data_IF_663413117505
#
_entry.id   IF_663413117505
#
_cell.length_a   1.000
_cell.length_b   1.000
_cell.length_c   1.000
_cell.angle_alpha   90.00
_cell.angle_beta   90.00
_cell.angle_gamma   90.00
#
_symmetry.space_group_name_H-M   'P 1'
#
loop_
_entity.id
_entity.type
_entity.pdbx_description
1 polymer ?
#
# COMPACT_ATOMS: atom_id res chain seq x y z
N UNK A 1 48.57 -0.02 -3.89
CA UNK A 1 47.46 1.03 -3.63
C UNK A 1 46.66 1.07 -4.81
N UNK A 2 46.49 0.92 -5.89
CA UNK A 2 45.86 0.99 -7.25
C UNK A 2 44.96 -0.17 -7.13
N UNK A 3 45.86 -1.44 -6.52
CA UNK A 3 44.52 -2.55 -6.35
C UNK A 3 43.63 -3.14 -5.37
N UNK A 4 44.23 -2.28 -3.93
CA UNK A 4 43.31 -1.83 -2.82
C UNK A 4 42.06 -1.03 -3.30
N UNK A 5 42.22 -0.16 -3.61
CA UNK A 5 41.06 0.76 -4.10
C UNK A 5 40.56 -0.28 -5.08
N UNK A 6 40.83 -0.42 -5.83
CA UNK A 6 39.65 -1.44 -7.26
C UNK A 6 38.67 -2.60 -6.27
N UNK A 7 39.37 -3.33 -5.34
CA UNK A 7 38.73 -4.48 -4.43
C UNK A 7 37.81 -3.83 -3.22
N UNK A 8 38.47 -3.01 -3.06
CA UNK A 8 36.77 -2.11 -1.91
C UNK A 8 35.70 -1.83 -2.24
N UNK A 9 36.25 -1.04 -3.84
CA UNK A 9 34.92 -0.29 -4.28
C UNK A 9 34.09 -1.56 -4.87
N UNK A 10 34.58 -2.85 -5.39
CA UNK A 10 33.57 -3.91 -5.85
C UNK A 10 33.30 -4.73 -4.84
N UNK A 11 33.07 -4.74 -3.41
CA UNK A 11 32.95 -5.38 -2.49
C UNK A 11 32.14 -4.47 -1.78
N UNK A 12 32.43 -3.41 -1.75
CA UNK A 12 31.10 -2.28 -1.51
C UNK A 12 29.63 -2.36 -2.35
N UNK A 13 29.98 -2.51 -3.56
CA UNK A 13 28.81 -2.78 -5.08
C UNK A 13 28.41 -3.99 -4.54
N UNK A 14 28.61 -4.54 -4.68
CA UNK A 14 28.60 -6.34 -4.67
C UNK A 14 27.35 -6.89 -2.61
N UNK A 15 27.63 -5.72 -1.49
CA UNK A 15 26.77 -5.62 -0.55
C UNK A 15 26.21 -5.25 -0.72
N UNK A 16 25.85 -3.87 -1.20
CA UNK A 16 24.55 -3.05 -1.32
C UNK A 16 23.62 -3.64 -2.35
N UNK A 17 24.29 -4.19 -3.24
CA UNK A 17 23.42 -4.97 -4.37
C UNK A 17 22.77 -6.37 -3.77
N UNK A 18 23.21 -6.89 -3.04
CA UNK A 18 23.25 -8.26 -2.44
C UNK A 18 21.42 -7.57 -1.52
N UNK A 19 22.12 -6.92 -0.77
CA UNK A 19 21.15 -6.39 0.69
C UNK A 19 19.59 -5.96 -0.76
N UNK A 20 20.13 -5.17 -1.94
CA UNK A 20 18.55 -4.81 -2.47
C UNK A 20 17.65 -6.15 -2.93
N UNK A 21 18.81 -7.53 -3.28
CA UNK A 21 18.09 -8.33 -3.89
C UNK A 21 17.34 -9.44 -2.72
N UNK A 22 17.22 -9.18 -1.89
CA UNK A 22 16.85 -9.43 -0.49
C UNK A 22 15.17 -9.47 -0.68
N UNK A 23 15.22 -7.78 -1.05
CA UNK A 23 13.60 -7.31 -1.04
C UNK A 23 12.62 -8.04 -1.93
N UNK A 24 11.63 -8.64 -1.78
CA UNK A 24 10.71 -8.93 -2.62
C UNK A 24 9.21 -8.11 -3.18
N UNK A 25 9.85 -6.92 -2.33
CA UNK A 25 8.31 -5.70 -2.74
C UNK A 25 9.13 -4.52 -2.10
N UNK A 26 8.83 -3.20 -2.88
CA UNK A 26 8.50 -2.23 -2.24
C UNK A 26 8.28 -1.51 -1.02
N UNK A 27 7.25 -2.38 -0.72
CA UNK A 27 6.71 -2.32 0.77
C UNK A 27 7.47 -2.82 1.94
N UNK A 28 8.41 -3.99 1.56
CA UNK A 28 9.51 -4.35 2.45
C UNK A 28 10.80 -3.40 2.75
N UNK A 29 11.20 -2.14 1.89
CA UNK A 29 11.53 -0.44 2.33
C UNK A 29 11.04 0.18 3.27
N UNK A 30 11.24 -0.42 4.07
CA UNK A 30 10.79 0.44 5.47
C UNK A 30 11.74 1.86 5.89
N UNK A 31 13.29 1.79 5.34
CA UNK A 31 13.72 3.26 5.67
C UNK A 31 14.02 3.39 3.70
N UNK A 32 13.74 4.33 3.30
CA UNK A 32 14.45 4.74 2.32
C UNK A 32 16.12 5.01 1.60
N UNK A 33 16.15 5.39 2.39
CA UNK A 33 18.28 5.80 2.18
C UNK A 33 18.98 5.10 2.59
N UNK A 34 19.83 4.34 1.40
CA UNK A 34 21.15 4.06 2.51
C UNK A 34 22.17 4.53 2.29
N UNK A 35 22.83 5.20 3.56
CA UNK A 35 23.77 6.58 3.62
C UNK A 35 25.07 5.63 4.67
N UNK A 36 26.37 6.19 4.01
CA UNK A 36 27.28 5.76 4.02
C UNK A 36 28.16 6.83 4.06
N UNK A 37 29.20 7.32 5.24
CA UNK A 37 30.45 7.72 4.99
C UNK A 37 31.28 7.51 5.84
N UNK A 38 32.40 8.05 5.80
CA UNK A 38 33.68 8.20 7.05
C UNK A 38 33.81 9.63 7.30
N UNK A 39 33.72 9.38 8.76
CA UNK A 39 34.06 10.46 10.10
C UNK A 39 35.84 10.45 9.86
N UNK A 40 36.57 11.40 9.70
CA UNK A 40 37.73 11.55 10.14
C UNK A 40 38.16 12.62 10.90
N UNK A 41 38.78 12.54 11.18
CA UNK A 41 39.84 13.11 12.22
C UNK A 41 38.92 13.52 13.84
N UNK A 42 37.79 12.04 14.19
CA UNK A 42 36.94 11.72 14.96
C UNK A 42 37.27 12.39 16.42
N UNK A 43 36.95 13.28 17.11
CA UNK A 43 36.91 13.71 18.29
C UNK A 43 36.19 12.42 19.94
N UNK A 44 35.76 12.07 19.21
CA UNK A 44 34.61 11.08 20.30
C UNK A 44 34.59 9.95 19.56
N UNK A 45 34.42 8.42 20.24
CA UNK A 45 34.50 7.09 19.99
C UNK A 45 33.62 7.05 19.10
N UNK A 46 32.98 5.45 18.34
CA UNK A 46 32.08 5.13 17.65
C UNK A 46 31.05 4.66 17.97
N UNK A 47 31.25 3.94 19.34
CA UNK A 47 30.23 3.72 20.50
C UNK A 47 29.36 4.94 20.64
N UNK A 48 29.97 5.94 20.72
CA UNK A 48 29.23 7.22 21.36
C UNK A 48 28.39 7.63 20.33
N UNK A 49 29.16 7.69 19.03
CA UNK A 49 28.57 7.91 17.79
C UNK A 49 27.03 7.07 17.61
N UNK A 50 27.45 5.70 17.64
CA UNK A 50 26.21 4.72 18.00
C UNK A 50 25.46 4.93 18.54
N UNK A 51 25.65 5.41 19.79
CA UNK A 51 24.32 5.82 20.82
C UNK A 51 23.38 7.06 20.09
N UNK A 52 23.58 8.09 19.48
CA UNK A 52 23.03 8.94 19.00
C UNK A 52 21.88 8.29 17.77
N UNK A 53 22.81 7.90 17.05
CA UNK A 53 22.06 7.27 15.39
C UNK A 53 20.83 5.59 16.06
N UNK A 54 20.94 4.99 17.27
CA UNK A 54 20.85 3.63 17.16
C UNK A 54 18.96 3.36 16.55
N UNK A 55 18.05 4.68 17.23
CA UNK A 55 17.29 4.95 16.82
C UNK A 55 16.41 5.36 15.68
N UNK A 56 16.92 6.24 14.96
CA UNK A 56 16.99 6.47 13.41
C UNK A 56 17.22 5.88 12.98
N UNK A 57 16.68 4.45 12.21
CA UNK A 57 17.30 4.07 11.69
C UNK A 57 17.43 2.17 11.40
N UNK A 58 17.58 1.36 10.19
CA UNK A 58 18.09 -0.19 10.92
C UNK A 58 19.38 -0.28 9.62
N UNK A 59 19.49 -1.59 10.13
CA UNK A 59 20.74 -2.42 9.29
C UNK A 59 22.39 -1.22 9.37
N UNK A 60 22.28 -0.65 11.11
CA UNK A 60 23.39 -0.03 11.79
C UNK A 60 24.62 -0.92 11.36
N UNK A 61 26.01 0.01 10.55
CA UNK A 61 27.37 -0.31 10.65
C UNK A 61 27.85 0.44 11.18
N UNK A 62 28.53 0.69 12.23
CA UNK A 62 29.18 1.68 12.86
C UNK A 62 30.66 1.03 13.22
N UNK A 63 31.95 1.62 12.82
CA UNK A 63 32.74 1.28 13.19
C UNK A 63 33.94 1.67 13.10
N UNK A 64 34.98 1.88 14.19
CA UNK A 64 36.24 3.23 14.18
C UNK A 64 37.18 2.42 15.03
N UNK A 65 38.34 3.26 14.50
CA UNK A 65 39.24 2.98 15.44
C UNK A 65 40.20 4.33 14.77
N UNK A 66 41.43 4.84 15.63
CA UNK A 66 42.40 5.76 15.38
C UNK A 66 42.20 7.02 14.90
N UNK A 67 40.71 7.66 15.14
CA UNK A 67 39.90 8.73 14.94
C UNK A 67 39.41 8.30 13.85
N UNK A 68 39.35 7.71 13.46
CA UNK A 68 38.14 7.22 12.08
C UNK A 68 37.11 6.47 11.93
N UNK A 69 35.96 6.47 11.87
CA UNK A 69 34.32 6.02 12.15
C UNK A 69 34.05 5.73 10.91
N UNK A 70 33.69 4.46 10.19
CA UNK A 70 33.15 3.85 9.06
C UNK A 70 31.64 3.49 9.63
N UNK A 71 30.66 4.58 8.43
CA UNK A 71 29.05 4.46 9.25
C UNK A 71 28.23 4.36 7.95
N UNK A 72 27.50 2.75 8.08
CA UNK A 72 26.45 2.67 6.83
C UNK A 72 25.06 2.60 7.81
N UNK A 73 23.99 2.75 7.12
CA UNK A 73 22.76 3.09 8.03
C UNK A 73 21.77 3.44 7.21
N UNK A 74 20.47 2.57 7.65
CA UNK A 74 19.28 3.04 6.54
C UNK A 74 18.11 3.36 7.35
N UNK A 75 18.23 5.01 6.87
CA UNK A 75 17.29 5.45 7.60
C UNK A 75 16.22 6.99 6.63
N UNK A 76 15.24 7.28 6.96
CA UNK A 76 14.22 7.90 6.11
C UNK A 76 14.67 9.37 6.58
N UNK A 77 15.38 9.77 7.19
CA UNK A 77 16.68 11.03 6.83
C UNK A 77 17.76 11.32 7.43
N UNK A 78 18.49 11.03 6.21
CA UNK A 78 19.77 11.50 6.25
C UNK A 78 20.31 12.46 6.63
N UNK A 79 20.07 13.42 6.49
CA UNK A 79 20.57 14.88 6.91
C UNK A 79 20.81 14.98 8.51
N UNK A 80 19.41 14.24 9.02
CA UNK A 80 19.65 14.04 10.80
C UNK A 80 21.32 13.74 10.71
N UNK A 81 21.54 12.38 10.64
CA UNK A 81 22.88 11.28 10.44
C UNK A 81 23.83 12.33 10.17
N UNK A 82 23.78 12.94 9.10
CA UNK A 82 25.28 13.85 8.47
C UNK A 82 25.32 15.06 8.96
N UNK A 83 24.40 15.59 9.67
CA UNK A 83 24.59 16.57 10.94
C UNK A 83 24.77 16.39 11.98
N UNK A 84 24.45 15.20 12.58
CA UNK A 84 24.81 15.07 13.83
C UNK A 84 26.50 14.47 13.70
N UNK A 85 27.10 13.39 12.49
CA UNK A 85 28.25 12.93 12.38
C UNK A 85 29.03 13.99 12.24
N UNK A 86 28.98 15.75 11.57
CA UNK A 86 29.68 16.68 11.66
C UNK A 86 30.25 17.05 12.60
N UNK A 87 29.39 16.73 14.31
CA UNK A 87 29.61 17.13 15.43
C UNK A 87 30.83 15.99 15.49
N UNK A 88 30.95 15.72 15.33
CA UNK A 88 31.97 14.28 15.78
C UNK A 88 33.40 14.21 14.81
N UNK A 89 33.75 14.98 13.67
CA UNK A 89 34.77 15.02 12.92
C UNK A 89 34.94 15.88 10.98
N UNK A 90 35.87 15.45 10.38
CA UNK A 90 35.33 15.59 8.98
C UNK A 90 35.05 14.88 8.35
N UNK A 91 33.79 14.93 7.13
CA UNK A 91 32.81 13.99 6.53
C UNK A 91 33.78 13.79 5.13
N UNK A 92 33.99 12.38 5.16
CA UNK A 92 34.49 12.40 4.18
C UNK A 92 33.59 10.93 3.11
N UNK A 93 33.92 10.56 1.91
CA UNK A 93 33.04 9.67 0.83
C UNK A 93 31.71 9.11 1.46
N UNK A 94 30.90 10.54 1.51
CA UNK A 94 29.08 10.45 1.96
C UNK A 94 29.03 9.81 0.68
N UNK A 95 27.56 9.22 0.94
CA UNK A 95 27.23 8.25 -0.10
C UNK A 95 25.40 7.92 0.36
N UNK A 96 24.73 8.77 -0.26
CA UNK A 96 23.06 8.69 -0.42
C UNK A 96 22.50 8.09 -1.14
N UNK A 97 21.99 6.82 -1.44
CA UNK A 97 21.05 6.05 -2.27
C UNK A 97 19.64 5.88 -1.94
N UNK A 98 18.85 5.79 -2.81
CA UNK A 98 17.75 5.82 -2.74
C UNK A 98 16.89 4.41 -3.03
N UNK A 99 17.33 3.45 -1.85
CA UNK A 99 16.68 2.05 -2.05
C UNK A 99 15.41 1.98 -2.89
N UNK A 100 14.49 2.55 -2.42
CA UNK A 100 13.25 2.21 -3.79
C UNK A 100 13.10 2.44 -5.00
N UNK A 101 13.93 3.60 -5.18
CA UNK A 101 14.46 4.40 -6.64
C UNK A 101 15.15 3.20 -7.05
N UNK A 102 16.56 2.82 -6.59
CA UNK A 102 17.56 1.64 -7.46
C UNK A 102 16.60 0.46 -7.36
N UNK A 103 15.75 -0.14 -6.35
CA UNK A 103 14.23 -1.29 -6.46
C UNK A 103 13.70 -0.93 -7.65
N UNK A 104 13.11 0.50 -8.55
CA UNK A 104 12.01 0.53 -9.01
C UNK A 104 12.87 0.45 -10.20
N UNK A 105 13.94 1.04 -10.54
CA UNK A 105 14.76 0.84 -11.77
C UNK A 105 15.54 -0.58 -11.89
N UNK A 106 16.13 -1.68 -11.15
CA UNK A 106 16.22 -3.01 -11.44
C UNK A 106 14.77 -3.34 -11.85
N UNK A 107 13.79 -3.19 -11.77
CA UNK A 107 12.76 -3.86 -12.21
C UNK A 107 12.25 -3.35 -13.40
N UNK A 108 12.28 -1.87 -13.98
CA UNK A 108 12.54 -1.33 -15.43
C UNK A 108 13.32 -1.79 -16.06
N UNK A 109 14.35 -2.53 -15.75
CA UNK A 109 15.24 -3.50 -16.53
C UNK A 109 15.48 -4.41 -16.61
N UNK A 110 14.87 -4.78 -15.61
CA UNK A 110 14.45 -6.94 -15.58
C UNK A 110 13.58 -6.78 -17.54
N UNK A 111 14.35 -8.02 -18.43
CA UNK A 111 13.04 -8.42 -19.42
C UNK A 111 11.78 -9.24 -18.66
N UNK A 112 10.51 -8.79 -19.19
CA UNK A 112 9.81 -9.91 -18.67
C UNK A 112 10.51 -11.29 -18.55
N UNK A 113 9.73 -11.72 -17.07
CA UNK A 113 10.12 -12.96 -16.69
C UNK A 113 9.14 -13.96 -17.77
N UNK A 114 10.01 -14.89 -18.59
CA UNK A 114 9.27 -15.68 -19.59
C UNK A 114 8.49 -16.15 -18.94
N UNK A 115 7.11 -15.14 -18.90
CA UNK A 115 5.91 -15.66 -18.70
C UNK A 115 4.86 -15.81 -19.55
N UNK A 116 4.35 -17.37 -19.81
CA UNK A 116 3.62 -17.77 -20.92
C UNK A 116 2.69 -16.26 -20.99
N UNK A 117 2.38 -15.60 -22.46
CA UNK A 117 1.79 -14.77 -23.01
C UNK A 117 0.48 -14.65 -22.40
N UNK A 118 -0.93 -14.13 -21.63
CA UNK A 118 -2.20 -14.30 -21.21
C UNK A 118 -2.80 -13.57 -21.78
N UNK A 119 -3.88 -13.57 -22.06
CA UNK A 119 -5.15 -12.96 -22.82
C UNK A 119 -5.46 -11.36 -21.85
N UNK A 120 -5.12 -12.09 -20.80
CA UNK A 120 -6.12 -10.55 -19.58
C UNK A 120 -4.87 -11.00 -18.53
N UNK A 121 -4.26 -9.58 -18.13
CA UNK A 121 -3.97 -9.52 -16.67
C UNK A 121 -4.63 -8.49 -15.89
N UNK A 122 -4.51 -8.42 -14.47
CA UNK A 122 -5.13 -7.64 -14.07
C UNK A 122 -4.18 -6.91 -12.55
N UNK A 123 -4.17 -5.43 -12.32
CA UNK A 123 -3.91 -4.55 -11.18
C UNK A 123 -4.73 -4.18 -10.56
N UNK A 124 -4.77 -4.27 -9.46
CA UNK A 124 -5.49 -3.59 -8.32
C UNK A 124 -4.84 -2.86 -7.08
N UNK A 125 -5.64 -1.76 -6.63
CA UNK A 125 -5.20 -1.08 -5.92
C UNK A 125 -5.77 -0.90 -4.78
N UNK A 126 -4.81 -1.19 -3.57
CA UNK A 126 -5.73 -0.67 -2.16
C UNK A 126 -4.41 -0.86 -1.18
N UNK A 127 -5.10 -1.04 -0.25
CA UNK A 127 -3.90 -0.83 0.89
C UNK A 127 -4.51 -2.21 2.17
N UNK A 128 -3.92 -2.81 2.93
CA UNK A 128 -3.87 -3.55 3.96
C UNK A 128 -3.65 -5.35 3.15
N UNK A 129 -2.64 -5.84 3.87
CA UNK A 129 -2.29 -7.48 3.75
C UNK A 129 -3.39 -8.60 2.99
N UNK A 130 -4.46 -7.99 4.09
CA UNK A 130 -5.70 -9.20 3.90
C UNK A 130 -6.07 -8.85 2.97
N UNK A 131 -6.60 -7.47 2.05
CA UNK A 131 -7.23 -7.16 1.31
C UNK A 131 -5.72 -6.84 -0.63
N UNK A 132 -4.87 -7.47 -0.10
CA UNK A 132 -4.06 -7.82 -0.82
C UNK A 132 -4.39 -8.93 -1.26
N UNK A 133 -4.10 -9.56 -0.07
CA UNK A 133 -4.40 -11.54 -0.07
C UNK A 133 -5.28 -11.77 -1.17
N UNK A 134 -7.14 -11.28 -0.88
CA UNK A 134 -8.24 -11.63 -1.28
C UNK A 134 -7.82 -11.25 -3.24
N UNK A 135 -7.14 -10.03 -3.36
CA UNK A 135 -7.04 -9.92 -4.56
C UNK A 135 -5.96 -10.80 -5.68
N UNK A 136 -5.05 -11.02 -5.17
CA UNK A 136 -4.25 -12.00 -5.12
C UNK A 136 -5.21 -13.73 -5.56
N UNK A 137 -5.80 -13.98 -4.65
CA UNK A 137 -6.64 -15.28 -4.54
C UNK A 137 -7.53 -15.24 -5.73
N UNK A 138 -7.94 -13.92 -6.20
CA UNK A 138 -8.79 -13.56 -7.18
C UNK A 138 -8.14 -13.37 -8.64
N UNK A 139 -6.45 -13.80 -8.65
CA UNK A 139 -5.79 -13.60 -9.62
C UNK A 139 -5.49 -12.76 -10.36
N UNK A 140 -5.38 -11.93 -9.17
CA UNK A 140 -4.76 -10.56 -9.61
C UNK A 140 -3.10 -10.52 -9.74
N UNK A 141 -2.67 -9.92 -10.68
CA UNK A 141 -1.19 -9.72 -11.39
C UNK A 141 -0.22 -9.14 -10.34
N UNK A 142 -0.75 -7.88 -10.48
CA UNK A 142 -0.11 -6.80 -9.71
C UNK A 142 -0.74 -6.12 -8.54
N UNK A 143 -0.56 -5.78 -7.42
CA UNK A 143 -1.59 -4.85 -6.57
C UNK A 143 -0.53 -4.33 -6.15
N UNK A 144 -0.97 -2.76 -6.45
CA UNK A 144 -0.63 -1.64 -5.90
C UNK A 144 -0.60 -1.28 -4.53
N UNK A 145 0.31 -1.57 -3.80
CA UNK A 145 -0.22 -0.53 -1.95
C UNK A 145 -0.82 0.93 -2.27
N UNK A 146 -1.88 1.75 -2.28
CA UNK A 146 -2.10 2.75 -2.07
C UNK A 146 -3.26 3.16 -2.03
N UNK A 147 -3.89 4.24 -1.76
CA UNK A 147 -4.90 4.76 -1.48
C UNK A 147 -5.31 5.99 -0.51
N UNK A 148 -6.34 6.53 0.01
CA UNK A 148 -6.26 7.79 1.17
C UNK A 148 -5.67 8.50 1.25
N UNK A 149 -4.56 8.36 1.53
CA UNK A 149 -3.41 8.99 1.36
C UNK A 149 -2.14 9.19 1.09
N UNK A 150 -1.80 8.06 0.48
CA UNK A 150 -0.86 7.68 -0.87
C UNK A 150 -1.40 7.26 -2.29
N UNK A 151 -2.01 7.83 -2.56
CA UNK A 151 -2.51 7.75 -4.10
C UNK A 151 -1.58 7.22 -4.76
N UNK A 152 -1.01 6.44 -5.30
CA UNK A 152 -0.16 5.75 -6.63
C UNK A 152 -0.13 6.79 -7.73
N UNK A 153 1.00 7.03 -8.22
CA UNK A 153 0.94 7.78 -9.27
C UNK A 153 0.85 7.39 -10.79
N UNK A 154 0.49 8.23 -11.99
CA UNK A 154 0.07 7.78 -13.02
C UNK A 154 1.50 6.64 -13.73
N UNK A 155 2.94 7.28 -13.15
CA UNK A 155 3.92 5.89 -13.49
C UNK A 155 3.98 5.13 -12.43
N UNK A 156 3.10 4.90 -11.23
CA UNK A 156 3.31 3.61 -10.62
C UNK A 156 2.25 2.85 -11.54
N UNK A 157 1.45 2.89 -11.99
CA UNK A 157 0.29 2.19 -12.64
C UNK A 157 1.09 1.95 -13.75
N UNK A 158 2.17 2.98 -14.70
CA UNK A 158 2.36 2.32 -15.62
C UNK A 158 3.37 1.25 -15.35
N UNK A 159 3.85 1.18 -14.55
CA UNK A 159 4.88 0.63 -13.96
C UNK A 159 4.55 -1.19 -13.43
N UNK A 160 3.31 -0.74 -13.21
CA UNK A 160 2.89 -2.09 -12.62
C UNK A 160 2.14 -3.24 -13.82
N UNK A 161 1.71 -1.86 -15.27
CA UNK A 161 1.50 -2.41 -16.11
C UNK A 161 2.26 -3.07 -16.97
N UNK A 162 3.44 -2.46 -16.56
CA UNK A 162 4.46 -2.76 -17.90
C UNK A 162 5.19 -4.25 -17.58
N UNK A 163 5.16 -4.80 -16.03
CA UNK A 163 5.47 -5.90 -15.48
C UNK A 163 5.17 -6.77 -16.03
N UNK A 164 3.25 -7.14 -16.60
CA UNK A 164 2.08 -7.79 -16.71
C UNK A 164 2.47 -8.12 -18.22
N UNK A 165 2.66 -9.28 -18.74
CA UNK A 165 2.92 -9.74 -19.59
C UNK A 165 1.22 -10.38 -20.57
N UNK A 166 0.89 -9.95 -20.92
CA UNK A 166 -0.81 -9.86 -21.49
C UNK A 166 -1.28 -8.98 -22.56
N UNK A 167 -1.86 -9.52 -23.20
CA UNK A 167 -2.55 -8.62 -24.36
C UNK A 167 -3.62 -7.58 -23.86
N UNK A 168 -4.79 -7.77 -23.14
CA UNK A 168 -5.58 -6.92 -22.24
C UNK A 168 -5.18 -6.89 -20.44
N UNK A 169 -5.26 -5.47 -20.28
CA UNK A 169 -4.90 -5.11 -18.87
C UNK A 169 -5.91 -4.45 -18.57
N UNK A 170 -6.45 -5.18 -17.38
CA UNK A 170 -7.71 -4.78 -16.38
C UNK A 170 -7.13 -3.80 -15.00
N UNK A 171 -7.76 -2.46 -14.78
CA UNK A 171 -6.97 -1.53 -13.67
C UNK A 171 -8.37 -1.47 -12.79
N UNK A 172 -8.03 -1.70 -11.51
CA UNK A 172 -9.27 -1.84 -10.88
C UNK A 172 -8.86 -0.58 -9.94
N UNK A 173 -8.64 0.56 -9.81
CA UNK A 173 -8.27 1.87 -9.09
C UNK A 173 -8.88 1.51 -8.07
N UNK A 174 -10.34 1.31 -7.56
CA UNK A 174 -10.73 0.79 -5.82
C UNK A 174 -10.94 1.92 -5.20
N UNK A 175 -10.61 3.23 -5.26
CA UNK A 175 -10.92 4.64 -5.18
C UNK A 175 -11.02 5.77 -6.24
N UNK A 176 -11.71 6.66 -5.75
CA UNK A 176 -12.20 7.61 -6.84
C UNK A 176 -11.36 8.24 -7.10
N UNK A 177 -10.06 9.05 -6.29
CA UNK A 177 -9.66 9.82 -6.41
C UNK A 177 -8.10 9.39 -7.64
N UNK A 178 -7.94 7.93 -7.77
CA UNK A 178 -7.08 7.01 -8.30
C UNK A 178 -7.47 6.77 -9.93
N UNK A 179 -8.82 6.93 -10.35
CA UNK A 179 -9.61 6.62 -11.31
C UNK A 179 -8.97 7.63 -12.40
N UNK A 180 -8.85 9.09 -12.49
CA UNK A 180 -7.98 10.03 -13.17
C UNK A 180 -6.65 9.35 -13.35
N UNK A 181 -5.89 8.84 -12.13
CA UNK A 181 -4.54 8.37 -12.77
C UNK A 181 -4.14 7.30 -13.59
N UNK A 182 -5.30 6.52 -13.64
CA UNK A 182 -4.97 5.33 -13.95
C UNK A 182 -5.94 5.08 -15.43
N UNK A 183 -7.09 6.56 -15.84
CA UNK A 183 -7.14 6.64 -16.61
C UNK A 183 -6.01 7.54 -17.58
N UNK A 184 -5.12 8.10 -16.96
CA UNK A 184 -4.23 8.82 -17.73
C UNK A 184 -3.08 7.92 -18.31
N UNK A 185 -2.94 6.49 -17.44
CA UNK A 185 -2.22 5.73 -17.49
C UNK A 185 -2.32 4.84 -18.88
N UNK A 186 -3.54 4.79 -18.80
CA UNK A 186 -4.67 4.25 -20.10
C UNK A 186 -3.88 4.68 -21.66
N UNK A 187 -3.99 6.52 -21.57
CA UNK A 187 -3.61 7.13 -22.67
C UNK A 187 -2.06 7.40 -23.27
N UNK A 188 -1.34 7.32 -22.25
CA UNK A 188 0.05 7.27 -22.36
C UNK A 188 1.07 5.75 -22.89
N UNK A 189 -0.07 4.81 -22.40
CA UNK A 189 0.81 3.67 -22.49
C UNK A 189 0.85 2.81 -23.97
N UNK A 190 1.54 1.99 -24.35
CA UNK A 190 1.67 1.27 -25.76
C UNK A 190 1.18 0.20 -25.10
N UNK A 191 0.23 -0.73 -23.64
CA UNK A 191 -0.55 -1.87 -23.87
C UNK A 191 -2.14 -1.32 -23.74
N UNK A 192 -2.43 -2.14 -23.85
CA UNK A 192 -4.24 -1.93 -24.34
C UNK A 192 -4.99 -2.11 -22.66
N UNK A 193 -4.78 -1.02 -22.17
CA UNK A 193 -5.33 -0.47 -20.80
C UNK A 193 -6.89 -0.55 -20.79
N UNK A 194 -7.88 -1.40 -20.18
CA UNK A 194 -8.82 -1.13 -19.79
C UNK A 194 -9.18 -0.43 -18.49
N UNK A 195 -9.48 -0.06 -18.05
CA UNK A 195 -9.69 0.86 -16.48
C UNK A 195 -11.39 0.29 -16.30
N UNK A 196 -11.72 -0.70 -15.13
CA UNK A 196 -12.97 -0.84 -14.61
C UNK A 196 -12.94 0.69 -13.30
N UNK A 197 -14.33 1.58 -13.40
CA UNK A 197 -14.39 2.65 -12.41
C UNK A 197 -14.55 2.24 -11.24
N UNK A 198 -14.07 1.12 -10.33
CA UNK A 198 -14.19 0.49 -9.37
C UNK A 198 -14.09 1.94 -7.87
N UNK A 199 -14.82 2.06 -6.87
CA UNK A 199 -14.69 3.60 -6.17
C UNK A 199 -14.12 2.97 -4.70
N UNK A 200 -14.36 1.44 -4.34
CA UNK A 200 -13.83 1.08 -3.43
C UNK A 200 -13.21 -0.23 -3.52
N UNK A 201 -12.87 -1.30 -2.58
CA UNK A 201 -12.61 -2.34 -2.28
C UNK A 201 -13.77 -3.23 -2.42
N UNK A 202 -15.12 -3.49 -2.40
CA UNK A 202 -15.94 -4.16 -2.54
C UNK A 202 -15.96 -3.99 -3.74
N UNK A 203 -16.20 -3.08 -4.39
CA UNK A 203 -17.01 -2.97 -5.88
C UNK A 203 -15.38 -3.65 -7.07
N UNK A 204 -14.52 -3.37 -6.36
CA UNK A 204 -13.06 -4.13 -7.07
C UNK A 204 -13.25 -5.66 -6.82
N UNK A 205 -13.89 -5.80 -5.59
CA UNK A 205 -13.92 -7.55 -6.19
C UNK A 205 -15.07 -8.03 -6.54
N UNK A 206 -16.28 -7.22 -6.61
CA UNK A 206 -17.14 -7.69 -7.33
C UNK A 206 -17.23 -7.67 -8.58
N UNK A 207 -16.03 -6.67 -8.97
CA UNK A 207 -15.57 -6.34 -10.77
C UNK A 207 -14.95 -7.43 -10.75
N UNK A 208 -13.48 -8.64 -10.26
CA UNK A 208 -13.08 -9.37 -10.72
C UNK A 208 -14.07 -10.81 -10.28
N UNK A 209 -15.25 -10.86 -9.34
CA UNK A 209 -16.06 -12.12 -9.80
C UNK A 209 -16.56 -12.49 -10.79
N UNK A 210 -17.14 -10.83 -11.51
CA UNK A 210 -17.81 -10.64 -12.53
C UNK A 210 -17.12 -11.14 -13.77
N UNK A 211 -15.66 -11.34 -13.76
CA UNK A 211 -14.50 -11.71 -15.06
C UNK A 211 -14.99 -13.22 -15.35
N UNK A 212 -14.98 -13.48 -16.81
CA UNK A 212 -15.23 -14.70 -17.38
C UNK A 212 -14.14 -14.58 -18.54
N UNK A 213 -13.22 -15.93 -18.30
CA UNK A 213 -12.30 -15.93 -19.06
C UNK A 213 -12.52 -16.17 -20.94
N UNK A 214 -13.49 -16.92 -20.60
CA UNK A 214 -14.11 -17.06 -21.80
C UNK A 214 -14.73 -16.00 -22.50
N UNK A 215 -15.16 -15.16 -22.16
CA UNK A 215 -15.49 -13.91 -22.28
C UNK A 215 -14.60 -12.95 -23.71
N UNK A 216 -15.20 -12.43 -24.63
CA UNK A 216 -14.34 -11.04 -24.94
C UNK A 216 -14.29 -9.74 -24.21
N UNK A 217 -13.12 -9.21 -24.40
CA UNK A 217 -13.14 -7.84 -23.48
C UNK A 217 -14.01 -7.52 -23.29
N UNK A 218 -14.57 -6.71 -24.55
CA UNK A 218 -15.96 -6.03 -24.24
C UNK A 218 -17.19 -6.43 -23.56
N UNK A 219 -17.44 -7.70 -23.50
CA UNK A 219 -18.38 -7.86 -22.82
C UNK A 219 -18.07 -8.68 -21.10
N UNK A 220 -16.41 -8.64 -20.65
CA UNK A 220 -16.44 -8.60 -19.68
C UNK A 220 -15.94 -7.10 -19.10
N UNK A 221 -15.60 -5.71 -19.91
CA UNK A 221 -15.70 -4.87 -19.18
C UNK A 221 -16.57 -4.61 -19.07
N UNK A 222 -18.10 -4.61 -19.78
CA UNK A 222 -19.36 -3.99 -19.86
C UNK A 222 -19.49 -5.28 -18.22
N UNK A 223 -19.17 -6.43 -18.29
CA UNK A 223 -20.05 -6.72 -16.95
C UNK A 223 -19.29 -6.53 -15.61
N UNK A 224 -18.13 -6.08 -15.44
CA UNK A 224 -17.46 -5.81 -14.70
C UNK A 224 -17.87 -4.70 -13.90
N UNK A 225 -17.83 -3.46 -15.30
CA UNK A 225 -18.43 -2.22 -14.93
C UNK A 225 -19.85 -2.32 -14.59
N UNK A 226 -20.74 -3.56 -14.81
CA UNK A 226 -22.29 -3.75 -14.17
C UNK A 226 -22.45 -3.75 -12.56
N UNK A 227 -21.30 -4.98 -12.21
CA UNK A 227 -21.26 -5.76 -11.48
C UNK A 227 -20.70 -4.26 -10.19
N UNK A 228 -19.53 -3.77 -10.27
CA UNK A 228 -19.94 -2.32 -9.60
C UNK A 228 -20.98 -1.45 -8.86
N UNK A 229 -21.98 -2.14 -9.69
CA UNK A 229 -23.02 -0.94 -9.78
C UNK A 229 -23.86 -1.54 -8.66
N UNK A 230 -24.04 -2.65 -8.36
CA UNK A 230 -24.68 -3.54 -7.40
C UNK A 230 -24.39 -3.40 -6.29
N UNK A 231 -22.54 -3.28 -5.80
CA UNK A 231 -22.68 -3.56 -4.51
C UNK A 231 -22.59 -2.06 -3.90
N UNK A 232 -23.42 -1.99 -2.32
CA UNK A 232 -23.60 -0.86 -1.63
C UNK A 232 -21.96 -0.96 -0.96
N UNK A 233 -21.33 0.04 -0.27
CA UNK A 233 -20.26 0.19 0.16
C UNK A 233 -19.99 1.35 1.39
N UNK A 234 -20.09 0.75 2.50
CA UNK A 234 -19.83 0.99 4.27
C UNK A 234 -18.52 1.20 4.19
N UNK A 235 -17.55 2.12 4.79
CA UNK A 235 -16.83 2.51 5.80
C UNK A 235 -17.01 3.23 7.09
N UNK A 236 -15.96 2.60 7.90
CA UNK A 236 -15.93 3.10 9.23
C UNK A 236 -14.31 3.44 9.57
N UNK A 237 -14.37 4.84 9.38
CA UNK A 237 -12.87 5.38 9.87
C UNK A 237 -13.49 6.54 10.54
N UNK A 238 -12.00 7.47 10.79
CA UNK A 238 -11.87 8.64 12.18
C UNK A 238 -11.42 9.77 11.20
N UNK A 239 -12.32 10.82 11.91
CA UNK A 239 -11.93 12.44 11.49
C UNK A 239 -11.35 12.65 11.53
N UNK A 240 -9.79 13.38 10.75
CA UNK A 240 -8.67 13.96 10.89
C UNK A 240 -8.61 15.08 11.79
N UNK A 241 -10.01 16.03 11.57
CA UNK A 241 -10.11 16.67 11.65
C UNK A 241 -11.38 17.77 12.30
N UNK A 242 -11.70 18.51 12.94
CA UNK A 242 -12.91 19.19 13.09
C UNK A 242 -13.47 20.19 11.95
N UNK A 243 -14.75 19.62 11.75
CA UNK A 243 -15.60 19.63 10.34
C UNK A 243 -16.89 19.77 10.72
N UNK A 244 -17.71 20.62 9.93
CA UNK A 244 -19.57 20.14 9.95
C UNK A 244 -19.47 19.65 8.60
N UNK A 245 -20.28 19.14 8.41
CA UNK A 245 -20.73 17.85 7.26
C UNK A 245 -22.16 17.91 7.56
N UNK A 246 -23.06 18.25 6.28
CA UNK A 246 -24.78 18.16 6.11
C UNK A 246 -25.31 18.68 8.00
N UNK A 247 -24.95 20.08 8.06
CA UNK A 247 -25.26 19.97 9.84
C UNK A 247 -24.71 19.48 10.59
N UNK A 248 -24.07 18.33 10.45
CA UNK A 248 -23.36 17.85 11.71
C UNK A 248 -21.76 18.11 12.35
N UNK A 249 -21.56 18.24 13.28
CA UNK A 249 -20.38 18.96 13.89
C UNK A 249 -19.67 17.65 14.14
N UNK A 250 -18.78 17.60 13.42
CA UNK A 250 -18.14 16.32 13.74
C UNK A 250 -16.27 16.63 14.52
N UNK A 251 -15.83 16.28 15.54
CA UNK A 251 -14.54 16.31 16.48
C UNK A 251 -13.45 15.75 15.50
N UNK A 252 -12.55 15.74 15.50
CA UNK A 252 -11.66 15.25 15.50
C UNK A 252 -11.58 14.46 16.44
N UNK A 253 -11.05 12.87 15.62
CA UNK A 253 -10.80 11.55 16.06
C UNK A 253 -12.27 11.02 16.51
N UNK A 254 -13.05 11.52 16.42
CA UNK A 254 -14.74 10.72 16.21
C UNK A 254 -14.39 9.69 15.32
N UNK A 255 -15.57 8.74 15.39
CA UNK A 255 -15.51 7.82 14.33
C UNK A 255 -17.00 8.32 13.56
N UNK A 256 -16.28 8.18 11.91
CA UNK A 256 -17.38 8.19 10.78
C UNK A 256 -17.46 7.05 10.36
N UNK A 257 -18.99 6.93 9.98
CA UNK A 257 -19.22 5.92 9.13
C UNK A 257 -20.10 6.72 7.65
N UNK A 258 -19.07 5.79 6.45
CA UNK A 258 -19.49 6.67 5.27
C UNK A 258 -20.54 5.42 4.59
N UNK A 259 -21.16 6.17 3.60
CA UNK A 259 -21.99 4.73 2.57
C UNK A 259 -21.76 5.75 1.52
N UNK A 260 -21.30 4.45 0.78
CA UNK A 260 -20.67 5.40 -0.92
C UNK A 260 -20.31 6.36 -0.56
N UNK A 261 -19.37 6.69 0.11
CA UNK A 261 -18.68 8.23 0.28
C UNK A 261 -19.08 9.14 1.15
N UNK A 262 -20.17 8.95 1.30
CA UNK A 262 -20.96 10.31 1.76
C UNK A 262 -20.79 9.86 3.38
N UNK A 263 -20.87 11.02 4.53
CA UNK A 263 -20.84 10.95 5.77
C UNK A 263 -22.44 10.47 6.13
N UNK A 264 -22.94 9.33 6.92
CA UNK A 264 -24.21 9.30 6.70
C UNK A 264 -24.64 9.42 8.76
N UNK A 265 -23.59 8.67 9.11
CA UNK A 265 -23.21 9.29 10.96
C UNK A 265 -21.84 9.31 11.62
N UNK A 266 -21.96 9.56 12.84
CA UNK A 266 -20.38 9.83 13.34
C UNK A 266 -20.89 9.48 14.76
N UNK A 267 -20.19 9.11 15.86
CA UNK A 267 -19.67 9.01 17.29
C UNK A 267 -18.66 9.10 17.67
N UNK A 268 -18.59 7.79 18.63
CA UNK A 268 -17.60 7.79 19.60
C UNK A 268 -17.13 6.07 19.19
N UNK A 269 -17.77 4.94 19.11
CA UNK A 269 -17.68 3.79 19.08
C UNK A 269 -17.66 2.81 17.27
N UNK A 270 -16.90 2.66 17.05
CA UNK A 270 -16.59 1.72 15.64
C UNK A 270 -17.70 0.45 15.45
N UNK A 271 -17.67 0.20 16.22
CA UNK A 271 -18.80 -0.87 15.93
C UNK A 271 -19.92 -0.61 16.31
N UNK A 272 -20.67 0.36 17.09
CA UNK A 272 -21.80 0.99 16.85
C UNK A 272 -22.18 1.80 16.05
N UNK A 273 -21.04 2.41 15.34
CA UNK A 273 -21.13 2.79 13.86
C UNK A 273 -21.25 2.19 12.67
N UNK A 274 -21.01 0.88 12.82
CA UNK A 274 -20.77 -0.03 11.55
C UNK A 274 -22.53 -0.85 11.38
N UNK A 275 -22.96 -1.14 12.54
CA UNK A 275 -23.96 -1.57 13.10
C UNK A 275 -25.33 -0.85 12.26
N UNK A 276 -25.31 0.74 12.96
CA UNK A 276 -26.01 1.55 12.20
C UNK A 276 -25.97 2.09 10.62
N UNK A 277 -24.18 1.97 10.06
CA UNK A 277 -24.00 1.76 9.13
C UNK A 277 -24.98 1.01 8.43
N UNK A 278 -24.81 -0.43 8.55
CA UNK A 278 -25.72 -1.82 7.91
C UNK A 278 -26.74 -1.45 8.18
N UNK A 279 -27.58 -1.38 8.88
CA UNK A 279 -29.14 -1.06 8.75
C UNK A 279 -29.44 0.16 8.24
N UNK A 280 -28.52 0.95 7.37
CA UNK A 280 -28.93 2.44 6.00
C UNK A 280 -28.76 1.62 4.71
N UNK A 281 -27.83 0.65 4.81
CA UNK A 281 -27.41 -0.07 3.73
C UNK A 281 -28.42 -1.58 3.78
N UNK A 282 -28.41 -2.44 4.05
CA UNK A 282 -29.52 -3.18 3.91
C UNK A 282 -30.89 -2.96 3.60
N UNK A 283 -31.61 -3.42 2.45
CA UNK A 283 -32.50 -3.68 1.77
C UNK A 283 -33.61 -5.14 1.57
N UNK A 284 -34.65 -5.10 0.79
CA UNK A 284 -35.32 -6.55 0.67
C UNK A 284 -34.03 -7.08 -0.31
N UNK A 285 -33.72 -6.63 -1.37
CA UNK A 285 -32.86 -7.56 -2.16
C UNK A 285 -31.07 -7.96 -2.00
N UNK A 286 -30.74 -7.85 -0.36
CA UNK A 286 -29.64 -7.61 0.31
C UNK A 286 -29.78 -9.15 0.97
N UNK A 287 -28.37 -9.72 0.14
CA UNK A 287 -28.74 -11.08 0.97
C UNK A 287 -27.24 -11.53 0.97
N UNK A 288 -26.32 -10.71 1.26
CA UNK A 288 -24.55 -11.04 1.75
C UNK A 288 -23.93 -9.74 2.46
N UNK A 289 -23.67 -9.88 3.41
CA UNK A 289 -22.67 -8.76 3.93
C UNK A 289 -21.18 -9.19 4.06
N UNK A 290 -20.10 -8.60 3.67
CA UNK A 290 -18.65 -9.06 3.86
C UNK A 290 -17.92 -7.67 4.69
N UNK A 291 -17.81 -8.49 6.35
CA UNK A 291 -17.05 -7.15 6.38
C UNK A 291 -15.57 -7.50 6.33
N UNK A 292 -14.69 -6.49 5.92
CA UNK A 292 -13.37 -6.70 6.31
C UNK A 292 -12.59 -5.43 7.53
N UNK A 293 -12.14 -6.16 8.21
CA UNK A 293 -11.77 -5.60 9.09
C UNK A 293 -10.56 -5.17 9.14
N UNK A 294 -9.90 -4.10 9.73
CA UNK A 294 -8.39 -3.25 9.44
C UNK A 294 -7.31 -3.76 10.82
N UNK A 295 -6.33 -2.99 10.74
CA UNK A 295 -4.96 -3.21 11.69
C UNK A 295 -5.20 -3.00 12.85
N UNK A 296 -6.32 -2.07 13.30
CA UNK A 296 -7.00 -1.28 14.60
C UNK A 296 -8.01 -2.87 15.35
N UNK A 297 -8.78 -4.08 14.48
CA UNK A 297 -9.34 -4.60 14.83
C UNK A 297 -9.00 -5.65 15.55
N UNK A 298 -9.28 -6.10 16.71
CA UNK A 298 -9.03 -7.46 17.02
C UNK A 298 -9.50 -8.69 16.00
N UNK A 299 -9.66 -9.53 16.07
CA UNK A 299 -10.15 -11.16 15.55
C UNK A 299 -11.56 -10.72 16.72
N UNK A 300 -11.30 -10.99 17.69
CA UNK A 300 -12.77 -11.42 18.68
C UNK A 300 -13.56 -9.79 18.74
N UNK A 301 -13.31 -8.84 18.15
CA UNK A 301 -13.88 -7.75 18.18
C UNK A 301 -15.19 -7.92 17.08
N UNK A 302 -14.39 -8.50 15.51
CA UNK A 302 -14.87 -8.28 14.32
C UNK A 302 -15.94 -9.58 14.73
N UNK A 303 -15.47 -10.90 14.96
CA UNK A 303 -16.37 -11.74 15.65
C UNK A 303 -17.57 -11.71 16.42
N UNK A 304 -17.62 -10.75 17.20
CA UNK A 304 -18.18 -10.07 18.43
C UNK A 304 -19.33 -8.91 17.51
N UNK A 305 -18.75 -8.40 16.56
CA UNK A 305 -19.43 -7.40 15.37
C UNK A 305 -20.47 -8.46 14.65
N UNK A 306 -20.05 -9.39 14.53
CA UNK A 306 -20.57 -10.75 13.30
C UNK A 306 -22.07 -11.21 14.18
N UNK A 307 -21.63 -11.40 14.99
CA UNK A 307 -22.96 -11.95 15.95
C UNK A 307 -24.01 -10.47 16.44
N UNK A 308 -23.80 -9.35 16.60
CA UNK A 308 -24.91 -8.52 16.60
C UNK A 308 -25.51 -7.83 15.34
N UNK A 309 -24.47 -8.08 13.52
CA UNK A 309 -25.32 -8.00 12.85
C UNK A 309 -26.10 -9.12 11.88
N UNK A 310 -25.95 -10.14 12.69
CA UNK A 310 -26.34 -11.49 12.56
C UNK A 310 -27.97 -11.11 12.94
N UNK A 311 -28.54 -10.48 14.19
CA UNK A 311 -29.33 -9.79 14.74
C UNK A 311 -29.95 -8.61 14.11
N UNK A 312 -29.65 -8.04 12.90
CA UNK A 312 -29.80 -6.88 12.45
C UNK A 312 -30.41 -7.37 11.02
N UNK A 313 -29.45 -8.22 10.57
CA UNK A 313 -29.75 -8.42 8.93
C UNK A 313 -30.14 -9.72 8.81
N UNK A 314 -31.25 -10.55 9.54
CA UNK A 314 -31.45 -12.28 10.01
C UNK A 314 -31.22 -12.94 8.66
N UNK A 315 -31.98 -11.90 7.48
CA UNK A 315 -32.10 -12.49 6.07
C UNK A 315 -30.52 -12.64 5.31
N UNK A 316 -29.36 -11.72 5.42
CA UNK A 316 -28.09 -12.01 4.97
C UNK A 316 -27.04 -13.02 5.63
N UNK A 317 -26.38 -13.45 5.07
CA UNK A 317 -25.57 -14.51 4.89
C UNK A 317 -23.96 -13.36 5.76
N UNK A 318 -23.27 -13.54 6.36
CA UNK A 318 -22.18 -12.35 6.93
C UNK A 318 -21.31 -13.26 6.62
N UNK A 319 -20.59 -12.79 6.46
CA UNK A 319 -19.17 -12.91 5.79
C UNK A 319 -17.83 -11.75 6.60
N UNK A 320 -16.59 -12.37 7.85
CA UNK A 320 -15.76 -11.47 7.64
C UNK A 320 -14.26 -11.91 7.22
N UNK A 321 -13.54 -11.02 7.35
CA UNK A 321 -12.33 -11.16 6.64
C UNK A 321 -11.71 -10.18 7.40
N UNK A 322 -10.07 -10.58 7.57
CA UNK A 322 -9.02 -9.73 7.74
C UNK A 322 -8.39 -8.96 6.63
N UNK A 323 -8.66 -7.57 6.37
CA UNK A 323 -8.41 -7.03 5.26
C UNK A 323 -7.17 -6.03 5.76
N UNK A 324 -6.58 -5.50 6.76
CA UNK A 324 -5.35 -5.38 7.24
C UNK A 324 -5.31 -3.86 6.92
N UNK A 325 -6.64 -3.15 6.90
CA UNK A 325 -6.28 -1.83 5.96
C UNK A 325 -6.14 -0.96 7.66
N UNK A 326 -5.65 0.12 7.37
CA UNK A 326 -4.73 0.92 8.48
C UNK A 326 -5.71 2.31 8.80
N UNK A 327 -6.60 2.84 7.78
CA UNK A 327 -7.06 4.01 8.13
C UNK A 327 -8.33 3.33 8.79
N UNK A 328 -9.32 2.26 8.45
CA UNK A 328 -10.55 2.35 8.43
C UNK A 328 -10.84 1.43 9.52
N UNK A 329 -11.56 1.15 10.32
CA UNK A 329 -12.18 0.33 11.16
C UNK A 329 -12.55 -0.79 10.60
N UNK A 330 -13.46 -0.49 9.90
CA UNK A 330 -14.53 -1.83 8.88
C UNK A 330 -14.50 -1.07 7.56
N UNK A 331 -14.72 -1.66 6.55
CA UNK A 331 -14.84 -1.74 5.26
C UNK A 331 -16.11 -2.68 4.87
N UNK A 332 -16.99 -2.56 4.76
CA UNK A 332 -18.37 -3.23 4.50
C UNK A 332 -18.90 -3.06 3.17
N UNK A 333 -19.03 -4.59 2.34
CA UNK A 333 -19.93 -4.77 1.61
C UNK A 333 -21.28 -5.30 1.58
N UNK A 334 -22.26 -4.83 1.25
CA UNK A 334 -23.65 -5.07 1.04
C UNK A 334 -24.15 -5.50 -0.57
N UNK A 335 -23.98 -6.60 -0.52
CA UNK A 335 -24.85 -7.04 -1.92
C UNK A 335 -26.19 -7.77 -1.89
#
# INVERSE_FOLDING_TARGET
>A
WAYETISSKSEEIIETEKEIQSFSSEAEIIFTYCTEFIIKNATKSHEEFLSKIFDKGDSIVCVGNDGIIKVHIHTNNPGLILSTAVKYGELIKVKIDNMKEQFRERFKNLPPKNMEKKEYGFVSIGMGDGIQKVFTDLNTDEFISGGQTMNPSTEDILAAVNNINADNIIVLPNNSNIILAATQAKEISDKKIHVIPSKSIPQGIAAMLAFKEENDVEKNIKSMTEAIKEVKTGQVTYAVRDTVYNDMEIKKDEIIALFDGEIVNHGNNPESQAIELIQKMVDEDSFLITLFYGDKVDKSDAESLKAKIEEVAEECDIEIIYGGQPLYYYIISVE
#
